data_IF_449113879434
#
_entry.id   IF_449113879434
#
_cell.length_a   1.000
_cell.length_b   1.000
_cell.length_c   1.000
_cell.angle_alpha   90.00
_cell.angle_beta   90.00
_cell.angle_gamma   90.00
#
_symmetry.space_group_name_H-M   'P 1'
#
loop_
_entity.id
_entity.type
_entity.pdbx_description
1 polymer ?
#
# COMPACT_ATOMS: atom_id res chain seq x y z
N UNK A 1 -32.22 -13.56 -45.68
CA UNK A 1 -31.50 -14.39 -45.01
C UNK A 1 -30.60 -15.46 -46.02
N UNK A 2 -29.87 -15.01 -46.48
CA UNK A 2 -29.20 -15.82 -47.90
C UNK A 2 -27.51 -15.65 -47.64
N UNK A 3 -27.00 -15.11 -45.99
CA UNK A 3 -25.37 -14.91 -46.02
C UNK A 3 -24.67 -16.40 -45.35
N UNK A 4 -25.75 -16.79 -45.09
CA UNK A 4 -25.57 -18.16 -44.07
C UNK A 4 -24.97 -19.24 -45.20
N UNK A 5 -25.47 -19.52 -46.60
CA UNK A 5 -25.57 -20.37 -47.59
C UNK A 5 -24.04 -20.57 -48.08
N UNK A 6 -23.42 -19.08 -48.44
CA UNK A 6 -21.94 -18.67 -48.93
C UNK A 6 -21.25 -19.57 -47.53
N UNK A 7 -21.32 -18.94 -47.05
CA UNK A 7 -20.80 -19.91 -45.47
C UNK A 7 -19.97 -20.80 -45.21
N UNK A 8 -21.54 -21.54 -45.28
CA UNK A 8 -21.48 -23.19 -45.28
C UNK A 8 -20.86 -23.51 -46.14
N UNK A 9 -21.17 -23.64 -47.68
CA UNK A 9 -20.91 -23.74 -49.00
C UNK A 9 -18.85 -23.66 -48.81
N UNK A 10 -18.48 -22.95 -48.36
CA UNK A 10 -16.65 -22.80 -48.02
C UNK A 10 -15.99 -23.26 -47.15
N UNK A 11 -17.37 -23.46 -45.86
CA UNK A 11 -16.43 -24.65 -44.79
C UNK A 11 -16.92 -26.15 -45.24
N UNK A 12 -17.62 -26.32 -46.50
CA UNK A 12 -17.70 -27.58 -46.80
C UNK A 12 -16.67 -27.80 -47.56
N UNK A 13 -16.46 -26.95 -48.87
CA UNK A 13 -15.23 -26.95 -49.61
C UNK A 13 -13.71 -26.81 -48.93
N UNK A 14 -13.99 -26.52 -47.98
CA UNK A 14 -12.67 -26.49 -46.77
C UNK A 14 -12.40 -27.44 -46.13
N UNK A 15 -13.57 -28.33 -45.33
CA UNK A 15 -13.30 -29.81 -45.33
C UNK A 15 -12.85 -30.71 -45.93
N UNK A 16 -13.57 -30.82 -47.25
CA UNK A 16 -13.42 -31.78 -48.57
C UNK A 16 -11.60 -31.11 -48.90
N UNK A 17 -11.31 -30.63 -48.43
CA UNK A 17 -10.00 -30.14 -49.01
C UNK A 17 -9.03 -30.56 -47.62
N UNK A 18 -9.35 -30.63 -46.73
CA UNK A 18 -9.00 -30.86 -45.59
C UNK A 18 -8.38 -32.80 -45.48
N UNK A 19 -9.94 -32.94 -46.10
CA UNK A 19 -9.97 -34.68 -45.97
C UNK A 19 -9.63 -34.89 -46.90
N UNK A 20 -9.25 -34.37 -48.07
CA UNK A 20 -8.38 -34.53 -49.07
C UNK A 20 -6.95 -34.63 -48.87
N UNK A 21 -6.05 -33.31 -48.19
CA UNK A 21 -5.38 -33.65 -47.57
C UNK A 21 -4.66 -34.64 -46.90
N UNK A 22 -5.53 -34.99 -45.75
CA UNK A 22 -5.18 -36.14 -45.01
C UNK A 22 -4.75 -37.47 -45.64
N UNK A 23 -6.04 -37.85 -46.74
CA UNK A 23 -5.82 -39.00 -47.15
C UNK A 23 -4.59 -38.80 -48.15
N UNK A 24 -3.99 -37.57 -48.98
CA UNK A 24 -2.93 -37.35 -49.68
C UNK A 24 -1.56 -37.68 -48.86
N UNK A 25 -1.41 -37.10 -47.46
CA UNK A 25 -0.76 -37.32 -46.67
C UNK A 25 -0.17 -38.36 -46.26
N UNK A 26 -1.04 -39.30 -46.07
CA UNK A 26 -1.21 -41.16 -45.03
C UNK A 26 -1.25 -41.51 -46.75
N UNK A 27 -0.67 -40.96 -48.14
CA UNK A 27 -1.20 -41.95 -49.44
C UNK A 27 0.21 -41.57 -50.68
N UNK A 28 0.54 -40.64 -50.22
CA UNK A 28 1.95 -40.50 -51.40
C UNK A 28 2.93 -41.63 -51.67
N UNK A 29 2.77 -42.92 -51.73
CA UNK A 29 3.73 -43.31 -51.63
C UNK A 29 3.23 -44.90 -52.00
N UNK A 30 1.76 -45.06 -52.47
CA UNK A 30 1.25 -46.80 -52.23
C UNK A 30 -0.04 -47.11 -53.27
N UNK A 31 0.32 -46.75 -54.50
CA UNK A 31 -0.17 -47.15 -55.32
C UNK A 31 0.67 -48.20 -56.46
N UNK A 32 -0.02 -49.99 -56.53
CA UNK A 32 0.68 -50.85 -57.05
C UNK A 32 1.88 -51.15 -57.61
N UNK A 33 2.58 -52.10 -56.80
CA UNK A 33 3.71 -53.48 -57.50
C UNK A 33 2.95 -54.28 -56.66
N UNK A 34 3.47 -55.38 -57.59
CA UNK A 34 3.15 -56.42 -56.99
C UNK A 34 4.28 -57.39 -56.57
N UNK A 35 4.21 -57.88 -56.18
CA UNK A 35 5.60 -59.51 -55.64
C UNK A 35 5.83 -59.29 -54.30
N UNK A 36 5.91 -60.18 -53.29
CA UNK A 36 6.81 -60.56 -52.07
C UNK A 36 7.64 -60.28 -51.64
N UNK A 37 7.67 -59.98 -50.26
CA UNK A 37 8.17 -60.63 -49.42
C UNK A 37 7.85 -60.35 -48.12
N UNK A 38 8.16 -61.34 -47.20
CA UNK A 38 7.83 -62.02 -45.79
C UNK A 38 8.59 -61.12 -44.98
N UNK A 39 7.79 -60.88 -43.83
CA UNK A 39 8.88 -60.70 -42.61
C UNK A 39 8.40 -59.46 -42.09
N UNK A 40 7.82 -58.69 -41.92
CA UNK A 40 7.98 -58.63 -40.22
C UNK A 40 6.53 -58.08 -39.56
N UNK A 41 5.36 -58.91 -38.71
CA UNK A 41 5.10 -58.18 -37.39
C UNK A 41 5.65 -57.57 -36.32
N UNK A 42 5.57 -56.22 -37.03
CA UNK A 42 6.19 -55.28 -35.77
C UNK A 42 4.83 -54.73 -35.44
N UNK A 43 3.63 -55.27 -34.44
CA UNK A 43 2.42 -54.36 -34.05
C UNK A 43 3.13 -53.49 -33.38
N UNK A 44 2.52 -51.93 -34.33
CA UNK A 44 2.79 -50.72 -33.39
C UNK A 44 1.55 -50.17 -32.29
N UNK A 45 2.66 -50.73 -30.76
CA UNK A 45 2.01 -50.54 -29.49
C UNK A 45 2.72 -49.10 -29.24
N UNK A 46 2.38 -48.35 -28.81
CA UNK A 46 2.49 -47.02 -28.16
C UNK A 46 3.63 -46.57 -28.71
N UNK A 47 2.48 -44.60 -29.00
CA UNK A 47 3.22 -43.84 -28.43
C UNK A 47 2.16 -42.75 -29.03
N UNK A 48 0.84 -42.94 -28.46
CA UNK A 48 0.60 -41.50 -27.89
C UNK A 48 1.11 -41.05 -26.57
N UNK A 49 1.55 -39.66 -26.56
CA UNK A 49 2.11 -38.44 -25.75
C UNK A 49 3.34 -38.18 -26.54
N UNK A 50 3.19 -37.58 -27.88
CA UNK A 50 4.49 -36.13 -28.00
C UNK A 50 4.20 -35.10 -28.44
N UNK A 51 2.69 -34.52 -28.54
CA UNK A 51 2.07 -33.32 -28.99
C UNK A 51 1.82 -31.95 -27.30
N UNK A 52 2.10 -32.13 -26.40
CA UNK A 52 2.20 -31.44 -24.93
C UNK A 52 2.96 -31.04 -24.69
N UNK A 53 4.45 -31.57 -25.08
CA UNK A 53 5.82 -30.65 -24.23
C UNK A 53 5.60 -28.69 -24.65
N UNK A 54 5.67 -28.97 -26.32
CA UNK A 54 5.48 -27.42 -26.81
C UNK A 54 4.53 -26.57 -26.15
N UNK A 55 2.79 -26.92 -25.87
CA UNK A 55 1.82 -26.31 -25.35
C UNK A 55 2.00 -26.05 -24.05
N UNK A 56 2.29 -27.01 -23.19
CA UNK A 56 2.76 -26.82 -21.51
C UNK A 56 3.80 -25.87 -21.27
N UNK A 57 4.36 -25.84 -22.24
CA UNK A 57 5.95 -24.80 -22.09
C UNK A 57 5.28 -23.60 -22.36
N UNK A 58 4.72 -23.27 -23.36
CA UNK A 58 4.17 -21.51 -23.98
C UNK A 58 2.70 -21.65 -22.49
N UNK A 59 2.02 -22.47 -22.30
CA UNK A 59 1.52 -21.67 -20.87
C UNK A 59 1.59 -21.78 -19.86
N UNK A 60 2.79 -22.26 -19.48
CA UNK A 60 3.79 -21.58 -18.32
C UNK A 60 4.47 -20.67 -18.57
N UNK A 61 5.15 -20.41 -19.42
CA UNK A 61 5.25 -19.03 -20.08
C UNK A 61 4.92 -17.88 -19.78
N UNK A 62 3.23 -18.31 -20.37
CA UNK A 62 2.60 -16.96 -20.04
C UNK A 62 1.84 -16.75 -18.46
N UNK A 63 1.78 -18.12 -17.99
CA UNK A 63 1.40 -18.15 -16.41
C UNK A 63 2.36 -16.84 -15.84
N UNK A 64 3.74 -17.08 -16.25
CA UNK A 64 4.78 -16.68 -15.54
C UNK A 64 5.13 -15.26 -15.89
N UNK A 65 4.67 -15.23 -16.75
CA UNK A 65 4.69 -13.60 -16.99
C UNK A 65 3.26 -13.11 -16.41
N UNK A 66 2.29 -13.57 -16.65
CA UNK A 66 1.26 -12.95 -15.69
C UNK A 66 1.87 -12.19 -13.79
N UNK A 67 2.69 -13.49 -13.70
CA UNK A 67 2.93 -13.67 -12.26
C UNK A 67 3.74 -12.57 -12.01
N UNK A 68 4.51 -12.71 -12.63
CA UNK A 68 5.50 -11.47 -13.02
C UNK A 68 5.71 -9.95 -12.84
N UNK A 69 4.03 -9.86 -13.65
CA UNK A 69 3.52 -8.58 -14.04
C UNK A 69 2.78 -8.36 -12.56
N UNK A 70 1.91 -9.06 -11.77
CA UNK A 70 1.53 -8.79 -10.56
C UNK A 70 1.91 -8.44 -9.53
N UNK A 71 3.44 -9.30 -9.70
CA UNK A 71 4.84 -9.00 -8.53
C UNK A 71 5.21 -7.35 -8.91
N UNK A 72 5.71 -6.93 -9.80
CA UNK A 72 5.72 -5.70 -10.18
C UNK A 72 4.87 -4.84 -10.03
N UNK A 73 3.43 -4.99 -10.38
CA UNK A 73 2.34 -4.51 -9.14
C UNK A 73 2.48 -4.34 -8.29
N UNK A 74 2.54 -4.88 -7.46
CA UNK A 74 2.92 -4.89 -6.01
C UNK A 74 4.01 -4.26 -4.89
N UNK A 75 5.20 -4.57 -5.73
CA UNK A 75 5.99 -3.98 -5.70
C UNK A 75 5.93 -2.48 -5.81
N UNK A 76 5.50 -1.59 -6.48
CA UNK A 76 4.96 -0.60 -7.00
C UNK A 76 4.22 0.02 -5.96
N UNK A 77 3.44 -0.30 -5.78
CA UNK A 77 2.60 -0.09 -4.36
C UNK A 77 3.18 -0.01 -3.18
N UNK A 78 4.04 -1.06 -2.96
CA UNK A 78 4.74 -0.74 -1.84
C UNK A 78 5.84 0.65 -1.35
N UNK A 79 6.33 0.62 -3.11
CA UNK A 79 7.34 2.32 -3.70
C UNK A 79 6.52 3.09 -2.86
N UNK A 80 4.93 3.65 -3.02
CA UNK A 80 4.17 4.43 -2.78
C UNK A 80 3.87 4.98 -1.27
N UNK A 81 3.85 3.53 -0.47
CA UNK A 81 3.84 3.54 0.85
C UNK A 81 4.90 3.57 1.74
N UNK A 82 6.52 3.06 1.67
CA UNK A 82 7.65 3.19 2.06
C UNK A 82 8.15 4.72 1.52
N UNK A 83 8.79 5.35 2.80
CA UNK A 83 9.43 6.79 2.61
C UNK A 83 10.94 6.11 1.68
N UNK A 84 10.23 6.78 0.18
CA UNK A 84 11.80 6.26 -0.52
C UNK A 84 12.29 7.50 -0.71
N UNK A 85 13.59 8.01 -0.77
CA UNK A 85 14.37 9.52 -1.20
C UNK A 85 14.29 9.08 -2.46
N UNK A 86 13.45 10.37 -3.12
CA UNK A 86 13.83 9.60 -4.93
C UNK A 86 15.74 9.58 -4.96
N UNK A 87 16.72 9.88 -4.66
CA UNK A 87 17.39 9.55 -4.19
C UNK A 87 18.72 8.45 -4.71
N UNK A 88 17.59 7.24 -4.43
CA UNK A 88 18.28 6.37 -3.69
C UNK A 88 18.34 5.32 -5.74
N UNK A 89 19.81 5.86 -6.21
CA UNK A 89 20.60 4.99 -7.03
C UNK A 89 20.15 3.68 -6.66
N UNK A 90 20.30 2.79 -5.99
CA UNK A 90 20.14 1.68 -5.41
C UNK A 90 19.10 0.95 -4.93
N UNK A 91 17.79 1.03 -6.19
CA UNK A 91 16.31 0.57 -6.12
C UNK A 91 16.96 -0.79 -6.41
N UNK A 92 16.91 -1.55 -5.42
CA UNK A 92 16.70 -3.30 -5.60
C UNK A 92 15.54 -3.38 -4.42
N UNK A 93 14.90 -4.48 -4.87
CA UNK A 93 13.87 -5.67 -4.58
C UNK A 93 14.17 -5.55 -2.84
N UNK A 94 15.14 -6.20 -2.45
CA UNK A 94 16.00 -6.03 -1.26
C UNK A 94 15.95 -5.38 -0.54
N UNK A 95 16.16 -3.71 -1.06
CA UNK A 95 16.25 -2.87 -0.61
C UNK A 95 14.90 -2.15 0.19
N UNK A 96 13.78 -2.60 -0.92
CA UNK A 96 13.00 -1.94 -1.08
C UNK A 96 12.16 -2.56 0.62
N UNK A 97 11.89 -3.98 0.49
CA UNK A 97 11.72 -4.94 1.48
C UNK A 97 12.32 -4.85 2.63
N UNK A 98 13.65 -4.20 3.20
CA UNK A 98 14.28 -4.04 3.83
C UNK A 98 14.11 -2.84 4.66
N UNK A 99 13.49 -1.85 3.78
CA UNK A 99 13.17 -0.60 4.51
C UNK A 99 11.60 -0.46 4.63
N UNK A 100 10.64 -0.91 3.87
CA UNK A 100 9.67 -1.29 4.43
C UNK A 100 9.18 -2.16 5.58
N UNK A 101 10.33 -3.04 6.18
CA UNK A 101 10.20 -3.30 7.72
C UNK A 101 10.54 -2.39 8.04
N UNK A 102 11.64 -1.86 8.53
CA UNK A 102 12.07 -1.00 9.07
C UNK A 102 11.09 0.13 8.76
N UNK A 103 10.12 0.24 7.99
CA UNK A 103 9.04 1.59 8.24
C UNK A 103 7.89 0.92 9.16
N UNK A 104 7.53 -0.20 8.95
CA UNK A 104 6.29 -0.86 9.84
C UNK A 104 6.64 -0.87 11.09
N UNK A 105 8.06 -0.77 11.75
CA UNK A 105 8.62 -0.80 12.91
C UNK A 105 8.58 0.41 13.97
N UNK A 106 8.63 1.61 12.86
CA UNK A 106 8.86 2.99 12.60
C UNK A 106 7.19 3.23 13.43
N UNK A 107 6.63 2.67 12.28
CA UNK A 107 5.01 3.04 12.68
C UNK A 107 4.46 2.50 14.09
N UNK A 108 4.75 1.43 14.41
CA UNK A 108 4.74 0.28 15.63
C UNK A 108 4.98 1.07 16.30
N UNK A 109 6.43 1.78 16.88
CA UNK A 109 6.59 2.23 17.81
C UNK A 109 6.01 3.87 18.00
N UNK A 110 5.64 4.43 17.01
CA UNK A 110 4.60 6.26 17.09
C UNK A 110 3.53 5.31 17.18
N UNK A 111 3.22 4.96 16.99
CA UNK A 111 1.50 4.36 17.82
C UNK A 111 1.43 4.05 18.87
N UNK A 112 2.43 3.08 19.51
CA UNK A 112 2.56 2.75 20.64
C UNK A 112 3.13 4.35 21.81
N UNK A 113 3.92 4.62 21.90
CA UNK A 113 4.30 6.08 22.16
C UNK A 113 2.98 7.44 21.74
N UNK A 114 2.32 7.45 20.80
CA UNK A 114 1.09 8.26 20.71
C UNK A 114 -0.23 7.77 21.42
N UNK A 115 -0.42 6.38 21.75
CA UNK A 115 -1.27 5.57 22.78
C UNK A 115 -0.54 6.18 24.10
N UNK A 116 0.42 6.06 24.44
CA UNK A 116 1.10 6.62 26.14
C UNK A 116 0.30 8.05 26.19
N UNK A 117 0.88 8.60 25.36
CA UNK A 117 0.42 10.30 25.26
C UNK A 117 -0.80 10.39 25.44
N UNK A 118 -1.61 9.96 24.67
CA UNK A 118 -3.35 10.09 24.82
C UNK A 118 -3.56 9.44 25.77
N UNK A 119 -3.25 8.47 26.49
CA UNK A 119 -3.69 8.25 27.56
C UNK A 119 -3.38 9.21 28.65
N UNK A 120 -2.18 9.55 28.89
CA UNK A 120 -1.57 10.58 29.48
C UNK A 120 -2.65 12.37 29.84
N UNK A 121 -2.72 12.35 28.84
CA UNK A 121 -3.57 13.40 28.46
C UNK A 121 -5.24 12.79 29.06
N UNK A 122 -5.31 11.87 28.62
CA UNK A 122 -6.81 11.84 29.04
C UNK A 122 -6.81 11.14 31.02
N UNK A 123 -6.12 11.01 31.27
CA UNK A 123 -6.07 10.72 32.83
C UNK A 123 -5.88 12.58 33.46
N UNK A 124 -5.03 13.46 32.99
CA UNK A 124 -5.20 14.47 33.06
C UNK A 124 -5.87 15.69 32.93
N UNK A 125 -7.55 14.82 31.92
CA UNK A 125 -8.30 15.68 31.90
C UNK A 125 -9.16 15.01 32.86
N UNK A 126 -9.20 14.01 32.94
CA UNK A 126 -9.81 13.28 34.26
C UNK A 126 -9.92 13.87 35.05
N UNK A 127 -8.43 14.29 35.55
CA UNK A 127 -8.43 14.77 37.23
C UNK A 127 -8.43 16.41 36.61
N UNK A 128 -8.41 16.73 35.87
CA UNK A 128 -9.09 18.40 35.84
C UNK A 128 -10.17 18.51 35.73
N UNK A 129 -11.16 17.71 35.26
CA UNK A 129 -12.63 17.60 35.45
C UNK A 129 -12.73 17.67 36.89
N UNK A 130 -12.71 16.59 37.72
CA UNK A 130 -12.77 16.26 38.94
C UNK A 130 -12.51 17.37 39.71
N UNK A 131 -10.96 18.12 39.50
CA UNK A 131 -10.99 19.54 40.27
C UNK A 131 -12.10 20.91 40.18
N UNK A 132 -12.22 20.58 38.99
CA UNK A 132 -13.22 21.59 38.45
C UNK A 132 -14.92 21.53 39.27
N UNK A 133 -15.41 19.98 39.23
CA UNK A 133 -16.31 19.66 39.69
C UNK A 133 -16.19 20.18 41.65
N UNK A 134 -14.70 19.62 42.24
CA UNK A 134 -15.31 19.87 43.56
C UNK A 134 -15.35 21.83 43.86
N UNK A 135 -14.29 22.51 42.95
CA UNK A 135 -14.47 23.88 43.40
C UNK A 135 -15.65 24.58 42.49
N UNK A 136 -16.75 23.95 41.92
CA UNK A 136 -18.23 24.23 41.58
C UNK A 136 -19.32 23.77 42.73
N UNK A 137 -18.56 22.64 43.24
CA UNK A 137 -19.48 21.83 44.19
C UNK A 137 -19.47 22.44 45.64
N UNK A 138 -18.66 23.50 45.98
CA UNK A 138 -17.81 23.67 47.26
C UNK A 138 -19.08 25.05 47.40
N UNK A 139 -18.87 25.74 45.58
CA UNK A 139 -19.56 27.10 45.69
C UNK A 139 -20.83 27.06 46.08
N UNK A 140 -21.47 25.84 45.17
CA UNK A 140 -23.17 25.87 45.90
C UNK A 140 -23.06 25.46 46.81
N UNK A 141 -22.99 24.85 47.58
CA UNK A 141 -22.60 24.57 49.32
C UNK A 141 -22.35 25.99 50.22
N UNK A 142 -21.63 27.13 49.53
CA UNK A 142 -21.40 28.29 51.29
C UNK A 142 -22.14 29.28 50.10
N UNK A 143 -23.05 29.12 49.60
CA UNK A 143 -24.63 30.11 49.51
C UNK A 143 -26.02 29.67 50.31
N UNK A 144 -26.08 28.71 51.09
CA UNK A 144 -27.16 28.48 51.29
C UNK A 144 -27.87 29.32 52.79
N UNK A 145 -26.42 30.46 53.02
CA UNK A 145 -26.60 31.11 54.57
C UNK A 145 -26.42 32.60 54.52
N UNK A 146 -27.12 33.46 53.21
CA UNK A 146 -27.34 34.51 53.47
C UNK A 146 -28.82 34.93 52.89
N UNK A 147 -29.62 35.22 53.50
CA UNK A 147 -30.77 35.76 53.13
C UNK A 147 -30.32 36.89 52.76
N UNK A 148 -31.06 37.63 51.47
CA UNK A 148 -31.11 38.51 50.60
C UNK A 148 -29.73 39.86 50.74
N UNK A 149 -29.47 39.84 49.37
CA UNK A 149 -29.25 40.94 48.30
C UNK A 149 -29.91 40.86 47.09
N UNK A 150 -30.58 42.15 46.65
CA UNK A 150 -30.71 42.38 45.18
C UNK A 150 -29.74 42.87 44.43
N UNK A 151 -29.78 43.16 42.71
CA UNK A 151 -28.73 43.47 42.09
C UNK A 151 -28.13 42.60 41.21
N UNK A 152 -27.43 42.54 39.98
CA UNK A 152 -28.21 43.25 38.36
C UNK A 152 -27.98 42.52 37.43
N UNK A 153 -28.81 42.62 36.41
CA UNK A 153 -29.01 41.67 35.83
C UNK A 153 -28.51 42.20 34.17
N UNK A 154 -27.22 42.33 33.59
CA UNK A 154 -26.87 43.03 32.90
C UNK A 154 -25.46 42.04 32.17
N UNK A 155 -25.68 41.11 31.38
CA UNK A 155 -25.07 40.98 30.11
C UNK A 155 -23.75 40.06 30.11
N UNK A 156 -23.18 38.74 30.82
CA UNK A 156 -21.86 38.61 30.65
C UNK A 156 -22.47 37.58 28.84
N UNK A 157 -21.91 38.50 28.34
CA UNK A 157 -21.39 37.76 26.60
C UNK A 157 -20.39 37.13 26.51
N UNK A 158 -20.08 36.27 26.90
CA UNK A 158 -18.77 35.09 26.62
C UNK A 158 -18.69 35.01 25.97
N UNK A 159 -17.89 35.60 24.69
CA UNK A 159 -17.56 35.34 23.45
C UNK A 159 -16.53 34.05 23.76
N UNK A 160 -16.81 32.40 22.91
CA UNK A 160 -16.15 31.25 23.34
C UNK A 160 -15.21 31.56 21.84
N UNK A 161 -13.87 32.60 22.24
CA UNK A 161 -13.28 32.21 20.94
C UNK A 161 -12.71 30.52 20.91
N UNK A 162 -12.99 30.07 20.23
CA UNK A 162 -12.84 28.40 19.63
C UNK A 162 -11.54 28.75 18.82
N UNK A 163 -10.32 28.27 20.32
CA UNK A 163 -8.88 28.32 19.50
C UNK A 163 -8.59 27.01 19.11
N UNK A 164 -8.57 27.29 17.68
CA UNK A 164 -7.92 26.08 16.82
C UNK A 164 -6.74 25.67 16.99
N UNK A 165 -6.49 24.18 17.68
CA UNK A 165 -5.36 23.84 17.78
C UNK A 165 -5.25 23.50 16.63
N UNK A 166 -3.81 24.13 15.67
CA UNK A 166 -3.57 23.62 14.55
C UNK A 166 -2.52 22.23 14.60
N UNK A 167 -3.10 21.08 14.35
CA UNK A 167 -2.66 19.58 14.45
C UNK A 167 -1.33 19.69 13.63
N UNK A 168 -1.16 20.24 12.35
CA UNK A 168 -0.60 19.58 10.81
C UNK A 168 1.15 20.59 11.63
N UNK A 169 0.99 21.54 12.22
CA UNK A 169 2.25 22.31 12.80
C UNK A 169 3.04 21.65 13.79
N UNK A 170 2.08 20.46 14.69
CA UNK A 170 3.59 19.90 15.79
C UNK A 170 4.25 18.71 14.59
N UNK A 171 3.68 18.39 13.67
CA UNK A 171 4.19 17.00 12.79
C UNK A 171 5.53 17.77 12.41
N UNK A 172 5.46 19.10 11.51
CA UNK A 172 6.74 19.66 10.96
C UNK A 172 8.03 19.76 11.56
N UNK A 173 7.63 20.11 12.96
CA UNK A 173 9.06 20.43 14.02
C UNK A 173 9.72 19.85 14.38
N UNK A 174 9.51 18.49 14.62
CA UNK A 174 9.99 17.51 14.89
C UNK A 174 11.33 16.84 13.94
N UNK A 175 11.24 16.66 13.02
CA UNK A 175 11.85 15.67 11.95
C UNK A 175 12.93 16.47 11.17
N UNK A 176 13.22 17.64 11.81
CA UNK A 176 14.38 18.49 11.16
C UNK A 176 14.96 19.41 12.45
N UNK A 177 16.20 18.52 12.96
CA UNK A 177 17.68 18.94 13.55
C UNK A 177 17.29 19.69 14.60
N UNK A 178 17.79 19.44 16.21
CA UNK A 178 18.96 19.85 16.66
C UNK A 178 18.68 21.62 16.70
N UNK A 179 18.30 21.62 18.19
CA UNK A 179 19.13 23.41 18.57
C UNK A 179 18.33 24.42 18.61
N UNK A 180 17.16 24.84 19.47
CA UNK A 180 17.36 25.99 20.33
C UNK A 180 16.14 27.33 19.97
N UNK A 181 14.83 27.02 20.29
CA UNK A 181 14.58 28.38 20.94
C UNK A 181 13.67 28.66 22.00
N UNK A 182 14.27 28.75 23.19
CA UNK A 182 13.46 29.84 24.31
C UNK A 182 14.30 29.90 25.36
N UNK A 183 14.63 31.49 24.72
CA UNK A 183 15.28 32.44 26.06
C UNK A 183 14.92 33.39 26.04
N UNK A 184 13.93 34.28 26.40
CA UNK A 184 13.29 35.23 26.30
C UNK A 184 14.31 36.26 27.70
N UNK A 185 14.54 37.64 26.51
CA UNK A 185 15.17 38.37 28.22
C UNK A 185 16.40 39.73 27.06
N UNK A 186 15.32 39.97 26.38
CA UNK A 186 16.17 41.30 26.20
C UNK A 186 16.58 42.27 27.73
N UNK A 187 17.67 42.32 28.21
CA UNK A 187 18.02 43.80 28.18
C UNK A 187 19.82 43.94 29.26
N UNK A 188 20.63 44.42 28.27
CA UNK A 188 21.76 45.33 28.91
C UNK A 188 22.83 44.72 29.52
N UNK A 189 23.80 44.38 29.25
CA UNK A 189 25.10 45.63 29.79
C UNK A 189 26.22 45.39 29.27
N UNK A 190 26.64 46.76 28.66
CA UNK A 190 28.12 46.73 27.68
C UNK A 190 29.39 46.49 29.13
N UNK A 191 29.97 45.38 28.93
CA UNK A 191 31.68 45.58 29.76
C UNK A 191 32.10 44.87 29.04
N UNK A 192 33.65 45.59 28.15
CA UNK A 192 35.21 45.20 27.69
C UNK A 192 35.92 44.67 29.05
N UNK A 193 36.13 43.17 29.13
CA UNK A 193 37.68 42.88 28.98
C UNK A 193 38.41 42.15 28.19
N UNK A 194 38.76 42.42 27.52
CA UNK A 194 40.27 42.08 27.26
C UNK A 194 40.57 40.21 27.09
N UNK A 195 40.66 39.67 26.72
CA UNK A 195 42.26 38.46 26.96
C UNK A 195 42.47 37.82 25.05
N UNK A 196 43.71 38.37 24.50
CA UNK A 196 44.33 37.50 23.84
C UNK A 196 43.96 36.43 24.29
N UNK A 197 44.50 35.10 23.20
CA UNK A 197 45.90 34.18 22.79
C UNK A 197 45.63 33.01 21.94
N UNK A 198 46.59 33.46 20.66
CA UNK A 198 46.98 32.32 20.18
C UNK A 198 45.90 31.56 19.52
#
# INVERSE_FOLDING_TARGET
>A
MEVNTCNIQVLLQAAEYLERREREAEHGYASILPFYSKTTEKRSKSKSKKSSAGNSRSVHNELEKHRRAQLRHCLEQLKEQVPLSSDSTRNTTLNLLRRAQMHIKKLQEQNERAELLKDRLRWEQQELRMRLQQLQGGTERMRNDSLGSAMSSERSDSDREDVEIDVESMVWTLDSDGLGLTRTGADHSYSTSDRAWL
#
